data_IF_339925548609
#
_entry.id   IF_339925548609
#
_cell.length_a   1.000
_cell.length_b   1.000
_cell.length_c   1.000
_cell.angle_alpha   90.00
_cell.angle_beta   90.00
_cell.angle_gamma   90.00
#
_symmetry.space_group_name_H-M   'P 1'
#
loop_
_entity.id
_entity.type
_entity.pdbx_description
1 polymer ?
#
# COMPACT_ATOMS: atom_id res chain seq x y z
N UNK A 1 19.10 -17.77 3.84
CA UNK A 1 18.85 -16.92 4.65
C UNK A 1 18.73 -17.75 6.03
N UNK A 2 19.57 -17.78 6.73
CA UNK A 2 18.82 -18.31 8.78
C UNK A 2 18.03 -17.16 9.05
N UNK A 3 17.82 -16.08 8.79
CA UNK A 3 17.20 -14.81 9.08
C UNK A 3 15.65 -15.14 9.29
N UNK A 4 15.13 -16.42 8.52
CA UNK A 4 13.75 -16.34 8.41
C UNK A 4 13.38 -18.41 9.27
N UNK A 5 14.38 -19.21 9.45
CA UNK A 5 14.18 -20.76 9.97
C UNK A 5 13.41 -20.58 11.41
N UNK A 6 12.74 -21.53 11.68
CA UNK A 6 11.55 -22.07 12.75
C UNK A 6 12.90 -21.78 13.84
N UNK A 7 12.37 -21.43 14.99
CA UNK A 7 12.75 -21.87 16.43
C UNK A 7 12.47 -23.00 16.71
N UNK A 8 13.71 -23.43 17.17
CA UNK A 8 13.37 -25.02 18.00
C UNK A 8 13.35 -24.29 19.34
N UNK A 9 12.41 -25.14 20.14
CA UNK A 9 11.65 -25.22 21.45
C UNK A 9 12.39 -26.09 22.14
N UNK A 10 12.88 -26.08 23.19
CA UNK A 10 13.32 -27.20 24.06
C UNK A 10 13.20 -27.33 25.77
N UNK A 11 12.87 -27.82 26.20
CA UNK A 11 12.59 -27.92 27.49
C UNK A 11 13.65 -27.69 28.42
N UNK A 12 13.48 -26.63 29.17
CA UNK A 12 14.30 -26.11 30.29
C UNK A 12 15.00 -24.81 29.56
N UNK A 13 14.59 -24.23 28.17
CA UNK A 13 15.29 -23.14 27.66
C UNK A 13 15.19 -21.92 28.24
N UNK A 14 16.12 -20.93 28.32
CA UNK A 14 15.54 -19.84 28.74
C UNK A 14 15.11 -19.15 27.61
N UNK A 15 14.08 -18.09 28.16
CA UNK A 15 13.26 -17.16 26.88
C UNK A 15 13.82 -15.96 26.83
N UNK A 16 14.50 -15.56 25.61
CA UNK A 16 14.85 -14.33 25.24
C UNK A 16 13.99 -13.50 24.59
N UNK A 17 14.00 -12.04 24.28
CA UNK A 17 13.08 -11.70 22.98
C UNK A 17 13.43 -12.24 21.62
N UNK A 18 14.49 -12.41 21.04
CA UNK A 18 15.41 -13.05 20.27
C UNK A 18 13.97 -14.19 19.35
N UNK A 19 14.01 -14.96 20.18
CA UNK A 19 13.07 -16.22 20.29
C UNK A 19 11.74 -15.61 19.47
N UNK A 20 11.17 -15.01 20.24
CA UNK A 20 9.86 -14.11 19.71
C UNK A 20 10.29 -13.66 18.29
N UNK A 21 11.12 -12.62 18.23
CA UNK A 21 11.62 -11.82 16.98
C UNK A 21 11.84 -13.02 15.84
N UNK A 22 12.71 -14.13 16.46
CA UNK A 22 12.57 -14.91 15.10
C UNK A 22 11.70 -15.78 14.65
N UNK A 23 10.66 -16.11 15.86
CA UNK A 23 9.31 -16.79 15.27
C UNK A 23 8.39 -16.05 14.29
N UNK A 24 8.27 -14.84 15.06
CA UNK A 24 8.03 -13.76 14.45
C UNK A 24 8.38 -13.75 12.52
N UNK A 25 9.52 -13.30 12.33
CA UNK A 25 9.38 -13.54 10.95
C UNK A 25 10.07 -14.79 10.23
N UNK A 26 9.81 -15.57 10.88
CA UNK A 26 9.67 -16.95 10.41
C UNK A 26 8.26 -17.25 10.03
N UNK A 27 6.98 -17.11 10.79
CA UNK A 27 6.27 -16.75 10.72
C UNK A 27 5.64 -15.75 9.47
N UNK A 28 5.99 -14.41 9.34
CA UNK A 28 5.74 -13.44 8.25
C UNK A 28 6.48 -13.72 7.10
N UNK A 29 7.26 -14.55 6.99
CA UNK A 29 8.00 -15.46 5.86
C UNK A 29 7.05 -16.55 5.06
N UNK A 30 6.67 -17.50 5.69
CA UNK A 30 5.74 -18.38 5.39
C UNK A 30 4.90 -18.03 5.02
N UNK A 31 4.05 -17.04 6.13
CA UNK A 31 2.86 -16.13 4.69
C UNK A 31 3.28 -15.43 3.40
N UNK A 32 4.56 -14.86 3.45
CA UNK A 32 4.85 -14.34 1.96
C UNK A 32 4.87 -15.28 1.17
N UNK A 33 6.11 -16.04 1.68
CA UNK A 33 5.83 -17.54 0.40
C UNK A 33 4.51 -17.97 0.17
N UNK A 34 3.85 -18.26 0.67
CA UNK A 34 2.51 -18.72 0.17
C UNK A 34 2.01 -17.07 -0.70
N UNK A 35 1.91 -15.92 -0.41
CA UNK A 35 1.73 -15.02 -1.02
C UNK A 35 2.24 -15.11 -2.62
N UNK A 36 3.16 -15.12 -2.05
CA UNK A 36 3.86 -14.92 -3.71
C UNK A 36 3.91 -16.31 -4.79
N UNK A 37 4.10 -17.45 -4.25
CA UNK A 37 3.40 -18.80 -4.85
C UNK A 37 2.10 -18.84 -5.46
N UNK A 38 1.10 -18.19 -4.94
CA UNK A 38 -0.31 -18.17 -5.28
C UNK A 38 -0.60 -16.94 -6.27
N UNK A 39 0.19 -16.05 -6.02
CA UNK A 39 0.27 -14.91 -6.95
C UNK A 39 0.76 -15.18 -8.68
N UNK A 40 1.02 -16.28 -8.83
CA UNK A 40 1.57 -16.74 -10.16
C UNK A 40 2.55 -15.37 -11.44
N UNK A 41 1.59 -14.69 -12.07
CA UNK A 41 2.05 -13.82 -12.90
C UNK A 41 1.51 -12.21 -12.58
N UNK A 42 0.89 -12.26 -11.51
CA UNK A 42 0.26 -11.30 -11.11
C UNK A 42 0.97 -10.46 -9.84
N UNK A 43 1.15 -8.98 -9.79
CA UNK A 43 1.70 -8.23 -8.86
C UNK A 43 1.71 -8.83 -7.55
N UNK A 44 2.76 -9.35 -6.43
CA UNK A 44 2.11 -9.69 -5.33
C UNK A 44 2.80 -8.31 -4.35
N UNK A 45 2.61 -7.12 -5.03
CA UNK A 45 3.12 -6.13 -3.63
C UNK A 45 2.10 -5.00 -4.71
N UNK A 46 1.69 -3.70 -3.85
CA UNK A 46 1.30 -2.66 -3.94
C UNK A 46 -0.09 -2.18 -3.00
N UNK A 47 -0.56 -1.13 -3.60
CA UNK A 47 -1.83 -0.73 -2.84
C UNK A 47 -2.81 -1.50 -3.17
N UNK A 48 -3.57 -1.80 -2.27
CA UNK A 48 -5.39 -2.29 -2.41
C UNK A 48 -5.92 -0.55 -2.40
N UNK A 49 -6.41 0.59 -1.92
CA UNK A 49 -6.40 1.60 -1.35
C UNK A 49 -5.60 2.66 -1.54
N UNK A 50 -5.31 3.66 -2.36
CA UNK A 50 -4.91 4.90 -2.17
C UNK A 50 -5.72 6.55 -2.84
N UNK A 51 -5.48 7.26 -1.66
CA UNK A 51 -6.16 8.74 -1.23
C UNK A 51 -4.89 9.73 -1.70
N UNK A 52 -4.68 10.52 -2.99
CA UNK A 52 -3.86 11.28 -2.74
C UNK A 52 -4.38 13.10 -2.15
N UNK A 53 -4.13 13.50 -1.49
CA UNK A 53 -4.75 14.79 -1.17
C UNK A 53 -4.22 16.06 -1.63
N UNK A 54 -5.33 16.34 -2.75
CA UNK A 54 -4.84 17.27 -3.83
C UNK A 54 -5.03 18.57 -3.41
N UNK A 55 -5.13 19.08 -2.61
CA UNK A 55 -5.18 20.46 -1.98
C UNK A 55 -3.85 20.78 -2.07
N UNK A 56 -3.59 19.72 -1.15
CA UNK A 56 -1.95 19.96 -0.65
C UNK A 56 -0.68 20.05 -1.91
N UNK A 57 -0.84 19.53 -3.27
CA UNK A 57 -0.49 19.71 -4.35
C UNK A 57 -0.40 20.93 -4.52
N UNK A 58 -1.44 22.19 -4.31
CA UNK A 58 -1.41 23.62 -4.76
C UNK A 58 -0.10 24.20 -3.77
N UNK A 59 0.41 23.76 -3.18
CA UNK A 59 1.59 24.10 -2.05
C UNK A 59 2.32 23.75 -1.92
N UNK A 60 3.06 23.06 -3.34
CA UNK A 60 4.08 22.27 -2.96
C UNK A 60 4.36 20.86 -2.73
N UNK A 61 3.48 20.01 -2.02
CA UNK A 61 3.00 19.17 -1.05
C UNK A 61 2.39 18.30 -1.79
N UNK A 62 3.40 16.84 -2.01
CA UNK A 62 2.65 15.46 -1.97
C UNK A 62 2.38 14.93 -1.09
N UNK A 63 1.46 14.04 -0.99
CA UNK A 63 0.69 13.68 0.29
C UNK A 63 -0.27 12.67 -0.49
N UNK A 64 0.01 11.81 0.87
CA UNK A 64 -1.15 10.60 0.98
C UNK A 64 -1.95 10.50 2.15
N UNK A 65 -3.52 10.75 2.26
CA UNK A 65 -4.02 10.76 3.56
C UNK A 65 -4.62 9.37 3.58
N UNK A 66 -4.89 8.64 2.66
CA UNK A 66 -4.71 7.20 3.44
C UNK A 66 -4.00 6.01 2.05
N UNK A 67 -3.88 5.18 2.45
CA UNK A 67 -3.61 3.85 1.73
C UNK A 67 -3.54 2.59 2.43
N UNK A 68 -3.56 1.67 2.05
CA UNK A 68 -3.01 0.40 2.48
C UNK A 68 -2.65 -0.57 1.39
N UNK A 69 -2.34 -1.73 1.68
CA UNK A 69 -0.99 -2.55 0.82
C UNK A 69 -0.62 -3.22 1.33
N UNK A 70 0.39 -4.05 0.40
CA UNK A 70 1.74 -4.48 1.06
C UNK A 70 2.96 -3.88 0.23
N UNK A 71 3.80 -4.24 0.87
CA UNK A 71 5.24 -3.83 0.32
C UNK A 71 5.67 -5.38 -0.48
N UNK A 72 7.15 -4.64 -1.34
CA UNK A 72 7.63 -5.88 -2.18
C UNK A 72 8.69 -6.96 -0.91
N UNK A 73 8.49 -6.17 0.46
CA UNK A 73 9.28 -7.25 1.11
C UNK A 73 8.24 -8.63 2.37
N UNK A 74 6.91 -8.25 1.60
CA UNK A 74 5.89 -8.81 2.89
C UNK A 74 5.04 -8.27 3.65
N UNK A 75 5.54 -6.80 3.81
CA UNK A 75 5.17 -5.90 5.01
C UNK A 75 3.73 -5.27 4.71
N UNK A 76 2.58 -5.62 5.23
CA UNK A 76 1.26 -5.61 5.18
C UNK A 76 1.21 -3.89 6.27
N UNK A 77 1.03 -3.08 5.28
CA UNK A 77 0.79 -1.47 5.33
C UNK A 77 -0.78 -1.03 5.73
N UNK A 78 -1.67 -0.15 6.74
CA UNK A 78 -2.26 0.64 6.45
C UNK A 78 -1.85 1.91 7.13
N UNK A 79 -1.88 3.20 6.61
CA UNK A 79 -1.71 4.30 7.17
C UNK A 79 -2.73 4.71 7.99
N UNK A 80 -2.15 4.76 9.08
CA UNK A 80 -3.72 5.70 10.10
C UNK A 80 -3.57 7.08 9.87
N UNK A 81 -2.30 7.56 9.21
CA UNK A 81 -1.56 8.74 9.51
C UNK A 81 -1.22 9.33 7.90
N UNK A 82 -1.87 10.64 7.75
CA UNK A 82 -1.61 11.57 6.23
C UNK A 82 0.01 11.42 6.34
N UNK A 83 0.73 11.10 5.18
CA UNK A 83 2.36 10.85 5.19
C UNK A 83 1.96 11.91 4.33
N UNK A 84 3.20 13.45 4.44
CA UNK A 84 3.42 14.39 2.95
C UNK A 84 5.15 14.33 3.11
N UNK A 85 5.15 14.89 2.03
CA UNK A 85 6.44 15.75 1.14
C UNK A 85 6.62 16.80 0.64
N UNK A 86 7.34 17.64 0.76
CA UNK A 86 7.61 19.18 -0.06
C UNK A 86 8.52 18.25 -1.06
N UNK A 87 7.87 18.65 -2.05
CA UNK A 87 8.55 18.50 -3.48
C UNK A 87 8.66 19.11 -4.27
N UNK A 88 10.53 19.48 -4.12
CA UNK A 88 11.36 20.36 -4.60
C UNK A 88 10.83 21.35 -5.86
N UNK A 89 10.98 22.13 -5.74
CA UNK A 89 10.66 23.39 -6.96
C UNK A 89 11.79 22.22 -8.31
N UNK A 90 10.97 22.72 -9.69
CA UNK A 90 11.36 22.22 -10.82
C UNK A 90 11.90 20.81 -10.80
N UNK A 91 11.09 20.10 -10.07
CA UNK A 91 11.02 18.49 -10.11
C UNK A 91 10.40 18.43 -11.39
N UNK A 92 10.65 17.43 -12.21
CA UNK A 92 10.42 17.38 -13.64
C UNK A 92 10.70 15.64 -13.84
N UNK A 93 9.23 15.06 -14.44
CA UNK A 93 9.05 13.67 -14.72
C UNK A 93 9.49 12.77 -13.62
N UNK A 94 9.81 12.53 -12.24
CA UNK A 94 9.62 12.02 -11.40
C UNK A 94 8.59 11.10 -10.65
N UNK A 95 9.24 9.88 -10.98
CA UNK A 95 8.32 8.99 -9.89
C UNK A 95 8.44 9.54 -8.23
N UNK A 96 7.24 9.04 -7.62
CA UNK A 96 7.15 9.05 -6.21
C UNK A 96 6.57 7.66 -5.32
N UNK A 97 7.19 7.65 -4.42
CA UNK A 97 7.12 6.09 -3.65
C UNK A 97 6.82 6.26 -2.47
N UNK A 98 6.38 5.65 -1.51
CA UNK A 98 5.91 5.00 -0.40
C UNK A 98 7.04 4.12 -0.33
N UNK A 99 8.21 4.25 0.71
CA UNK A 99 8.68 3.63 1.17
C UNK A 99 8.95 3.80 2.37
N UNK A 100 9.51 2.19 2.81
CA UNK A 100 9.40 1.85 4.15
C UNK A 100 11.08 1.75 4.54
N UNK A 101 11.80 2.07 5.40
CA UNK A 101 12.97 0.95 5.57
C UNK A 101 13.12 -0.82 5.87
N UNK A 102 14.36 -1.13 5.12
CA UNK A 102 14.46 -2.77 5.40
C UNK A 102 15.17 -2.92 6.80
N UNK A 103 14.06 -3.95 7.43
CA UNK A 103 14.87 -4.67 8.64
C UNK A 103 16.15 -5.09 8.02
N UNK A 104 17.50 -4.92 8.88
CA UNK A 104 18.57 -5.68 8.86
C UNK A 104 18.96 -6.39 9.61
N UNK A 105 19.59 -7.23 9.34
CA UNK A 105 19.70 -8.36 10.90
C UNK A 105 20.98 -7.66 11.78
N UNK A 106 20.87 -7.48 13.03
CA UNK A 106 21.88 -7.27 13.47
C UNK A 106 21.54 -5.64 13.87
N UNK A 107 20.49 -5.33 13.12
CA UNK A 107 20.18 -3.79 13.24
C UNK A 107 18.92 -3.57 14.03
N UNK A 108 19.13 -2.24 14.83
CA UNK A 108 17.63 -1.69 15.80
C UNK A 108 16.57 -1.50 14.87
N UNK A 109 15.61 -2.29 14.83
CA UNK A 109 14.64 -1.75 13.65
C UNK A 109 13.75 -0.60 14.63
N UNK A 110 13.66 -0.19 15.54
CA UNK A 110 12.89 0.43 16.55
C UNK A 110 13.61 2.14 16.72
N UNK A 111 12.59 2.98 16.30
CA UNK A 111 13.02 4.10 16.61
C UNK A 111 11.70 5.03 17.87
N UNK A 112 11.88 5.89 18.37
CA UNK A 112 10.94 7.48 18.85
C UNK A 112 10.82 8.19 17.92
N UNK A 113 11.39 8.81 17.15
CA UNK A 113 11.38 10.02 16.55
C UNK A 113 11.02 9.27 14.99
N UNK A 114 10.50 9.69 14.13
CA UNK A 114 10.11 9.85 12.41
C UNK A 114 11.26 9.91 11.98
N UNK A 115 11.73 10.97 12.45
CA UNK A 115 13.18 11.47 11.57
C UNK A 115 14.14 10.88 11.14
N UNK A 116 13.67 9.44 12.47
CA UNK A 116 14.86 8.44 12.25
C UNK A 116 15.01 7.58 11.03
N UNK A 117 16.04 6.70 10.65
CA UNK A 117 15.41 5.68 9.75
C UNK A 117 15.35 4.20 9.63
N UNK A 118 14.73 4.62 11.00
CA UNK A 118 14.21 2.69 11.51
C UNK A 118 12.48 2.35 10.94
N UNK A 119 12.87 1.27 10.62
CA UNK A 119 11.65 0.32 10.21
C UNK A 119 10.55 0.54 10.83
N UNK A 120 10.32 0.76 12.07
CA UNK A 120 9.14 0.78 12.91
C UNK A 120 9.27 2.15 14.03
N UNK A 121 8.28 2.91 13.86
CA UNK A 121 8.04 3.64 15.24
C UNK A 121 7.62 3.10 16.71
N UNK A 122 8.06 3.38 17.52
CA UNK A 122 7.57 2.74 18.91
C UNK A 122 6.50 3.67 19.76
N UNK A 123 5.26 2.74 20.01
CA UNK A 123 4.19 3.71 20.42
C UNK A 123 3.78 2.66 21.38
N UNK A 124 3.27 3.60 22.83
CA UNK A 124 2.89 2.75 23.64
C UNK A 124 1.22 2.59 23.38
N UNK A 125 0.23 1.89 23.78
CA UNK A 125 -0.93 1.61 23.80
C UNK A 125 -1.73 0.83 25.23
N UNK A 126 -2.66 0.81 25.55
CA UNK A 126 -2.91 0.18 26.71
C UNK A 126 -3.95 -1.13 26.05
N UNK A 127 -3.77 -1.89 26.24
CA UNK A 127 -4.13 -3.41 26.11
C UNK A 127 -5.05 -3.86 27.19
N UNK A 128 -6.23 -3.83 27.03
CA UNK A 128 -6.89 -4.87 27.97
C UNK A 128 -7.05 -6.49 28.09
N UNK A 129 -7.31 -6.92 29.30
CA UNK A 129 -7.38 -8.58 29.18
C UNK A 129 -8.72 -8.64 28.82
N UNK A 130 -8.83 -9.68 27.64
CA UNK A 130 -10.20 -10.43 27.28
C UNK A 130 -10.43 -11.74 27.68
N UNK A 131 -9.72 -12.32 29.07
CA UNK A 131 -9.87 -13.17 30.01
C UNK A 131 -10.57 -13.49 30.92
N UNK A 132 -10.98 -12.18 31.62
CA UNK A 132 -11.27 -11.75 32.52
C UNK A 132 -12.68 -10.50 32.68
N UNK A 133 -13.63 -10.58 33.49
CA UNK A 133 -14.69 -9.90 33.69
C UNK A 133 -14.13 -8.46 33.96
N UNK A 134 -12.88 -8.28 34.57
CA UNK A 134 -12.01 -6.78 35.06
C UNK A 134 -12.02 -5.78 34.41
N UNK A 135 -11.70 -6.30 33.24
CA UNK A 135 -10.83 -5.15 32.24
C UNK A 135 -10.16 -4.05 32.20
N UNK A 136 -9.10 -4.89 33.30
CA UNK A 136 -8.01 -4.67 33.49
C UNK A 136 -6.94 -4.07 32.54
N UNK A 137 -6.01 -3.91 32.44
CA UNK A 137 -5.43 -2.90 31.35
C UNK A 137 -4.30 -3.23 31.41
N UNK A 138 -2.78 -3.35 30.63
CA UNK A 138 -1.35 -2.69 31.04
C UNK A 138 -0.54 -2.08 30.02
N UNK A 139 -0.08 -1.14 29.85
CA UNK A 139 0.96 -0.57 28.93
C UNK A 139 1.73 -1.41 28.08
N UNK A 140 1.29 -0.99 26.97
CA UNK A 140 2.30 -2.23 26.02
C UNK A 140 3.22 -1.15 24.76
N UNK A 141 4.22 -1.11 24.51
CA UNK A 141 5.44 -0.59 23.54
C UNK A 141 4.88 -1.77 22.06
N UNK A 142 4.37 -1.06 21.08
CA UNK A 142 3.80 -1.46 20.01
C UNK A 142 4.36 -0.84 18.94
N UNK A 143 4.64 -1.48 17.70
CA UNK A 143 5.31 -0.83 16.26
C UNK A 143 4.55 -0.69 15.50
N UNK A 144 4.40 1.28 14.65
CA UNK A 144 4.01 1.14 13.59
C UNK A 144 5.08 1.31 12.47
N UNK A 145 4.51 0.92 11.72
CA UNK A 145 5.47 0.97 10.18
C UNK A 145 6.25 2.65 10.05
N UNK A 146 6.82 2.95 9.98
CA UNK A 146 7.50 4.47 9.64
C UNK A 146 7.71 4.73 7.79
N UNK A 147 6.58 4.83 7.67
CA UNK A 147 6.77 4.68 5.88
C UNK A 147 7.06 6.80 5.19
N UNK A 148 7.63 6.46 5.00
CA UNK A 148 7.81 8.20 4.28
C UNK A 148 7.27 8.27 2.80
N UNK A 149 7.42 9.10 2.06
CA UNK A 149 7.79 9.42 0.84
C UNK A 149 8.93 9.67 0.05
N UNK A 150 9.40 9.17 -1.01
CA UNK A 150 10.19 9.38 -1.70
C UNK A 150 10.38 9.75 -2.77
N UNK A 151 11.13 11.04 -3.36
CA UNK A 151 11.27 11.04 -4.88
C UNK A 151 12.41 10.84 -5.53
N UNK A 152 12.07 10.19 -6.60
CA UNK A 152 12.49 9.24 -7.89
C UNK A 152 14.08 10.36 -7.62
N UNK A 153 15.52 9.90 -7.95
CA UNK A 153 16.66 10.59 -7.20
C UNK A 153 17.60 10.68 -6.33
N UNK A 154 16.25 10.32 -5.09
CA UNK A 154 16.80 10.71 -3.98
C UNK A 154 17.30 8.83 -3.52
N UNK A 155 18.37 8.91 -2.45
CA UNK A 155 18.76 7.59 -1.90
C UNK A 155 17.45 6.40 -1.43
N UNK A 156 17.29 5.64 -2.06
CA UNK A 156 16.73 4.27 -1.81
C UNK A 156 17.24 3.46 -1.74
N UNK A 157 18.81 3.28 -1.11
CA UNK A 157 19.14 2.04 -1.13
C UNK A 157 18.32 1.26 -0.36
N UNK A 158 18.19 1.73 1.42
CA UNK A 158 18.23 1.41 2.28
C UNK A 158 16.27 0.67 2.52
N UNK A 159 15.63 0.99 1.35
CA UNK A 159 13.62 1.02 1.22
C UNK A 159 13.31 0.06 0.80
N UNK A 160 12.29 -0.99 1.40
CA UNK A 160 11.44 -1.19 -0.12
C UNK A 160 10.05 -0.18 -0.65
N UNK A 161 10.20 0.09 -1.61
CA UNK A 161 9.27 0.74 -2.33
C UNK A 161 8.03 0.55 -3.26
N UNK A 162 6.62 1.27 -2.96
CA UNK A 162 5.62 1.11 -3.60
C UNK A 162 5.65 2.02 -4.61
N UNK A 163 5.46 2.60 -6.20
CA UNK A 163 5.87 3.46 -6.69
C UNK A 163 3.80 4.12 -6.70
N UNK A 164 3.53 5.04 -6.24
CA UNK A 164 1.79 5.62 -6.38
C UNK A 164 1.57 6.75 -6.76
N UNK A 165 2.85 7.40 -7.41
CA UNK A 165 2.50 8.52 -7.85
C UNK A 165 3.31 9.03 -9.14
N UNK A 166 3.47 9.94 -9.94
CA UNK A 166 4.55 10.44 -11.13
C UNK A 166 4.38 11.85 -10.72
N UNK A 167 5.33 12.40 -10.90
CA UNK A 167 5.16 14.08 -10.79
C UNK A 167 5.47 14.57 -12.24
N UNK A 168 4.63 15.20 -13.08
CA UNK A 168 4.89 15.64 -14.60
C UNK A 168 6.17 16.99 -14.06
N UNK A 169 5.59 17.77 -13.29
CA UNK A 169 6.09 19.00 -13.16
C UNK A 169 6.07 19.17 -11.30
N UNK A 170 6.63 19.97 -11.23
CA UNK A 170 6.43 21.37 -9.71
C UNK A 170 7.29 22.27 -10.31
N UNK A 171 5.87 24.00 -10.32
CA UNK A 171 6.18 24.93 -10.93
C UNK A 171 7.01 25.51 -10.27
N UNK A 172 7.50 26.67 -10.85
CA UNK A 172 8.11 27.98 -10.23
C UNK A 172 7.43 28.82 -9.12
N UNK A 173 5.80 28.46 -9.24
CA UNK A 173 4.93 28.99 -7.87
C UNK A 173 5.11 28.08 -7.15
N UNK A 174 5.38 26.68 -7.20
CA UNK A 174 5.46 25.50 -6.60
C UNK A 174 4.12 24.51 -6.34
N UNK A 175 3.29 24.82 -7.65
CA UNK A 175 2.31 23.41 -7.88
C UNK A 175 2.71 22.64 -8.50
N UNK A 176 2.24 21.38 -7.58
CA UNK A 176 2.88 19.85 -8.20
C UNK A 176 1.61 19.33 -8.90
N UNK A 177 1.92 19.20 -10.37
CA UNK A 177 1.29 18.60 -11.35
C UNK A 177 1.89 17.21 -11.40
N UNK A 178 0.70 16.33 -11.18
CA UNK A 178 0.91 14.88 -11.15
C UNK A 178 0.44 14.40 -12.46
N UNK A 179 0.75 13.01 -12.86
CA UNK A 179 0.65 12.29 -14.54
C UNK A 179 -0.59 11.79 -14.26
N UNK A 180 -1.99 12.31 -14.93
CA UNK A 180 -2.84 11.06 -14.42
C UNK A 180 -2.71 10.36 -15.13
N UNK A 181 -2.18 10.10 -16.34
CA UNK A 181 -1.96 8.61 -16.90
C UNK A 181 -1.44 7.04 -16.05
N UNK A 182 -0.70 7.57 -14.84
CA UNK A 182 -0.12 6.65 -14.39
C UNK A 182 -1.15 5.98 -13.37
N UNK A 183 -0.53 4.65 -13.20
CA UNK A 183 -1.49 3.59 -12.80
C UNK A 183 -0.56 3.40 -11.85
N UNK A 184 -0.67 3.37 -10.46
CA UNK A 184 -0.20 2.89 -9.13
C UNK A 184 0.41 1.00 -9.21
N UNK A 185 1.46 0.87 -8.44
CA UNK A 185 1.39 -0.51 -8.33
C UNK A 185 0.31 -0.97 -7.63
N UNK A 186 -0.61 -1.53 -7.60
CA UNK A 186 -2.19 -1.70 -7.58
C UNK A 186 -2.14 -3.23 -7.46
N UNK A 187 -2.44 -3.85 -5.97
CA UNK A 187 -2.93 -5.03 -5.65
C UNK A 187 -4.62 -5.06 -6.33
N UNK A 188 -5.86 -4.09 -5.81
CA UNK A 188 -6.57 -4.02 -6.22
C UNK A 188 -7.02 -2.67 -7.19
N UNK A 189 -7.34 -2.87 -8.38
CA UNK A 189 -7.53 -1.79 -9.66
C UNK A 189 -8.46 -0.98 -9.00
N UNK A 190 -9.33 -0.86 -8.19
CA UNK A 190 -9.89 0.53 -6.93
C UNK A 190 -8.87 1.43 -6.55
N UNK A 191 -7.33 1.31 -6.12
CA UNK A 191 -6.61 2.13 -5.63
C UNK A 191 -6.27 2.75 -6.92
N UNK A 192 -6.52 2.45 -8.50
CA UNK A 192 -6.26 3.38 -9.65
C UNK A 192 -7.26 4.18 -9.87
N UNK A 193 -7.15 5.30 -9.58
CA UNK A 193 -8.58 6.51 -10.19
C UNK A 193 -9.10 5.89 -11.76
N UNK A 194 -7.87 6.07 -12.48
CA UNK A 194 -7.85 5.73 -14.00
C UNK A 194 -8.28 5.01 -14.21
N UNK A 195 -8.12 3.44 -13.31
CA UNK A 195 -8.31 2.32 -13.76
C UNK A 195 -9.98 2.10 -13.43
N UNK A 196 -10.58 2.58 -12.39
CA UNK A 196 -11.67 2.78 -11.97
C UNK A 196 -12.71 3.26 -13.35
N UNK A 197 -12.00 4.92 -13.79
CA UNK A 197 -12.73 5.65 -14.95
C UNK A 197 -12.90 5.10 -16.18
N UNK A 198 -11.74 3.97 -16.62
CA UNK A 198 -11.62 3.08 -17.72
C UNK A 198 -12.72 1.95 -17.53
N UNK A 199 -12.90 1.62 -16.14
CA UNK A 199 -14.05 0.39 -16.36
C UNK A 199 -15.47 0.44 -16.44
N UNK A 200 -15.47 1.72 -15.23
CA UNK A 200 -16.66 2.15 -15.84
C UNK A 200 -17.10 3.04 -16.80
N UNK A 201 -16.37 3.18 -18.19
CA UNK A 201 -16.13 3.29 -19.40
C UNK A 201 -16.96 2.17 -20.18
N UNK A 202 -16.21 1.20 -20.07
CA UNK A 202 -16.25 0.01 -20.56
C UNK A 202 -17.39 -0.50 -20.54
N UNK A 203 -18.16 -0.58 -19.26
CA UNK A 203 -19.02 -0.81 -18.95
C UNK A 203 -20.74 0.23 -19.15
N UNK A 204 -19.96 0.96 -19.30
CA UNK A 204 -21.56 1.87 -20.19
C UNK A 204 -21.62 1.82 -21.49
N UNK A 205 -20.52 1.34 -22.54
CA UNK A 205 -20.29 1.14 -23.68
C UNK A 205 -20.94 -0.04 -23.63
N UNK A 206 -20.39 -0.85 -23.13
CA UNK A 206 -20.86 -2.78 -23.57
C UNK A 206 -22.68 -2.46 -22.66
N UNK A 207 -22.70 -1.60 -21.51
CA UNK A 207 -24.40 -1.75 -21.65
C UNK A 207 -25.67 -1.07 -22.67
N UNK A 208 -24.76 -0.02 -23.05
CA UNK A 208 -25.24 0.82 -24.26
C UNK A 208 -25.14 0.18 -25.26
N UNK A 209 -24.85 -1.07 -25.74
CA UNK A 209 -24.28 -1.63 -27.18
C UNK A 209 -25.36 -3.13 -26.85
N UNK A 210 -25.85 -3.62 -25.61
CA UNK A 210 -26.57 -4.73 -25.47
C UNK A 210 -28.02 -3.86 -25.32
N UNK A 211 -28.42 -2.92 -24.87
CA UNK A 211 -29.83 -2.41 -24.89
C UNK A 211 -30.30 -1.96 -26.43
N UNK A 212 -28.62 -1.18 -27.25
CA UNK A 212 -29.28 -0.89 -28.99
C UNK A 212 -29.52 -2.76 -29.34
N UNK A 213 -28.20 -3.68 -29.29
CA UNK A 213 -28.96 -4.78 -29.83
C UNK A 213 -30.14 -5.69 -29.37
N UNK A 214 -30.91 -5.22 -28.20
CA UNK A 214 -31.77 -6.06 -27.84
C UNK A 214 -33.40 -5.14 -28.30
N UNK A 215 -33.02 -3.82 -28.45
CA UNK A 215 -34.04 -2.72 -29.03
C UNK A 215 -34.35 -3.31 -30.61
N UNK A 216 -32.70 -3.73 -31.09
CA UNK A 216 -33.24 -3.96 -32.73
C UNK A 216 -33.50 -5.82 -32.62
N UNK A 217 -33.64 -6.49 -31.94
CA UNK A 217 -34.37 -7.92 -31.99
C UNK A 217 -35.20 -7.97 -32.33
N UNK A 218 -35.88 -6.64 -30.99
CA UNK A 218 -37.26 -6.80 -30.63
C UNK A 218 -37.81 -5.72 -31.84
N UNK A 219 -37.65 -4.93 -32.66
CA UNK A 219 -37.90 -4.42 -33.50
C UNK A 219 -38.11 -5.29 -35.07
N UNK A 220 -37.38 -6.60 -35.38
CA UNK A 220 -36.99 -7.70 -36.25
C UNK A 220 -38.26 -8.08 -35.88
N UNK A 221 -38.71 -8.55 -34.53
CA UNK A 221 -39.75 -9.54 -34.01
C UNK A 221 -41.36 -9.03 -34.60
N UNK A 222 -41.15 -8.04 -34.26
CA UNK A 222 -42.55 -7.08 -34.48
C UNK A 222 -42.45 -6.86 -35.84
N UNK A 223 -42.00 -7.02 -36.91
CA UNK A 223 -41.86 -7.07 -38.36
C UNK A 223 -42.78 -8.89 -38.81
N UNK A 224 -42.27 -9.61 -37.93
CA UNK A 224 -42.25 -10.82 -38.68
C UNK A 224 -43.80 -11.14 -38.23
N UNK A 225 -44.22 -10.53 -37.12
CA UNK A 225 -45.63 -10.98 -37.10
C UNK A 225 -46.81 -10.41 -37.83
N UNK A 226 -46.64 -9.25 -38.51
CA UNK A 226 -47.43 -8.42 -39.18
C UNK A 226 -47.31 -8.94 -40.57
N UNK A 227 -46.65 -9.95 -40.91
CA UNK A 227 -46.63 -10.49 -42.78
C UNK A 227 -47.07 -12.10 -42.48
N UNK A 228 -48.23 -12.04 -41.23
CA UNK A 228 -48.91 -13.64 -41.49
C UNK A 228 -50.47 -13.42 -41.73
#
# INVERSE_FOLDING_TARGET
MDAYKKVVWQEGMFIAPQHFQQQDRYTQNYVRQNVETLAGYAPYYGVTDLMINHDLLKIGKLSVSSSAGLFPDGSHFELKREVARDVPHGTIEKMAYLALPVSLQGNNDYANDESEQSRYLTRTINVFDTSTSENASVEVDVAQLNIAIKLEGEDTSGFTLIPFAKVLECSETGEVMLDRSFIPACLHYGASQLLVERLKEIHALTSNRATSLLKRIQAGQGQKSHSR
#
